data_IF_474077796170
#
_entry.id   IF_474077796170
#
_cell.length_a   1.000
_cell.length_b   1.000
_cell.length_c   1.000
_cell.angle_alpha   90.00
_cell.angle_beta   90.00
_cell.angle_gamma   90.00
#
_symmetry.space_group_name_H-M   'P 1'
#
loop_
_entity.id
_entity.type
_entity.pdbx_description
1 polymer ?
#
# COMPACT_ATOMS: atom_id res chain seq x y z
N UNK A 1 48.88 18.83 11.03
CA UNK A 1 47.52 18.54 12.23
C UNK A 1 46.19 19.15 11.97
N UNK A 2 45.59 18.63 10.93
CA UNK A 2 44.44 19.68 10.55
C UNK A 2 43.00 19.02 10.88
N UNK A 3 42.44 19.27 12.42
CA UNK A 3 40.94 19.23 12.90
C UNK A 3 39.97 19.95 11.84
N UNK A 4 39.02 18.66 11.62
CA UNK A 4 37.89 19.04 10.79
C UNK A 4 36.41 19.47 11.58
N UNK A 5 36.16 20.66 11.21
CA UNK A 5 35.08 21.36 12.28
C UNK A 5 33.86 20.25 11.78
N UNK A 6 32.65 20.18 12.62
CA UNK A 6 31.47 19.18 12.94
C UNK A 6 30.19 20.47 12.40
N UNK A 7 29.84 20.49 11.35
CA UNK A 7 28.64 21.38 10.98
C UNK A 7 27.20 20.74 11.04
N UNK A 8 26.68 20.75 12.65
CA UNK A 8 25.22 20.26 12.81
C UNK A 8 24.04 21.19 12.36
N UNK A 9 23.65 20.36 11.08
CA UNK A 9 21.89 20.59 10.55
C UNK A 9 21.40 20.33 11.48
N UNK A 10 19.32 20.71 12.62
CA UNK A 10 18.89 19.95 12.87
C UNK A 10 17.54 20.60 11.45
N UNK A 11 16.59 19.34 11.29
CA UNK A 11 15.81 19.36 10.87
C UNK A 11 14.61 20.06 11.64
N UNK A 12 13.72 21.44 11.20
CA UNK A 12 12.88 22.08 11.68
C UNK A 12 11.46 20.94 11.49
N UNK A 13 10.21 20.48 11.73
CA UNK A 13 9.52 19.93 12.14
C UNK A 13 8.15 20.72 11.77
N UNK A 14 7.54 20.37 10.67
CA UNK A 14 5.95 21.47 10.54
C UNK A 14 5.68 20.65 10.07
N UNK A 15 4.17 20.33 10.85
CA UNK A 15 2.93 20.20 11.47
C UNK A 15 2.09 21.02 10.54
N UNK A 16 1.11 20.23 9.71
CA UNK A 16 0.51 20.38 9.22
C UNK A 16 -1.06 19.63 9.30
N UNK A 17 -1.91 19.90 10.09
CA UNK A 17 -3.32 19.75 10.36
C UNK A 17 -4.13 20.70 9.57
N UNK A 18 -4.84 19.94 9.00
CA UNK A 18 -6.28 20.45 8.24
C UNK A 18 -7.36 19.44 8.67
N UNK A 19 -8.55 19.86 9.40
CA UNK A 19 -9.77 18.83 9.74
C UNK A 19 -10.37 19.37 8.83
N UNK A 20 -11.18 18.46 8.06
CA UNK A 20 -12.43 18.77 7.01
C UNK A 20 -13.77 18.61 7.63
N UNK A 21 -14.18 19.57 7.74
CA UNK A 21 -15.66 19.78 7.76
C UNK A 21 -16.46 19.34 7.02
N UNK A 22 -17.17 18.52 7.22
CA UNK A 22 -18.11 18.28 6.06
C UNK A 22 -19.48 18.44 6.74
N UNK A 23 -20.35 19.63 6.49
CA UNK A 23 -21.53 20.15 6.44
C UNK A 23 -22.52 19.50 5.42
N UNK A 24 -23.52 18.68 5.64
CA UNK A 24 -24.37 18.05 4.64
C UNK A 24 -25.59 18.24 5.76
N UNK A 25 -26.26 19.86 5.32
CA UNK A 25 -27.85 20.00 5.39
C UNK A 25 -28.57 19.59 4.42
N UNK A 26 -29.29 18.54 4.15
CA UNK A 26 -30.66 18.89 3.21
C UNK A 26 -31.88 17.82 4.30
N UNK A 27 -32.75 18.67 4.78
CA UNK A 27 -34.37 17.85 5.25
C UNK A 27 -35.18 17.48 4.02
N UNK A 28 -35.02 16.21 4.85
CA UNK A 28 -36.63 15.89 4.24
C UNK A 28 -37.58 15.84 4.85
N UNK A 29 -38.81 16.69 4.69
CA UNK A 29 -39.98 16.34 5.49
C UNK A 29 -40.68 15.17 4.84
N UNK A 30 -41.22 13.92 5.61
CA UNK A 30 -41.99 13.32 5.41
C UNK A 30 -43.16 13.18 6.04
N UNK A 31 -44.44 13.44 5.70
CA UNK A 31 -45.80 13.18 6.65
C UNK A 31 -45.96 12.01 7.34
N UNK A 32 -46.15 12.54 8.29
CA UNK A 32 -46.80 10.77 9.08
C UNK A 32 -48.24 10.74 8.68
N UNK A 33 -48.57 9.97 8.68
CA UNK A 33 -50.25 9.25 8.12
C UNK A 33 -50.58 7.78 8.96
N UNK A 34 -50.63 7.59 10.25
CA UNK A 34 -51.71 6.84 10.39
C UNK A 34 -51.39 5.67 11.08
N UNK A 35 -51.67 5.38 12.17
CA UNK A 35 -51.30 4.00 13.04
C UNK A 35 -52.76 3.34 12.79
N UNK A 36 -52.29 1.86 12.55
CA UNK A 36 -53.12 0.69 12.59
C UNK A 36 -52.46 -0.14 13.70
N UNK A 37 -52.88 -0.67 15.15
CA UNK A 37 -52.69 -1.77 15.51
C UNK A 37 -52.68 -2.62 14.98
N UNK A 38 -51.56 -3.95 15.23
CA UNK A 38 -51.53 -4.92 15.50
C UNK A 38 -50.72 -5.55 16.49
N UNK A 39 -50.84 -5.42 17.94
CA UNK A 39 -49.83 -6.50 18.68
C UNK A 39 -49.73 -7.73 17.79
N UNK A 40 -48.52 -8.15 17.58
CA UNK A 40 -47.82 -8.98 17.57
C UNK A 40 -46.41 -8.76 17.84
N UNK A 41 -45.69 -9.59 18.89
CA UNK A 41 -44.47 -9.77 19.88
C UNK A 41 -43.73 -10.09 18.23
N UNK A 42 -43.40 -9.48 17.48
CA UNK A 42 -42.69 -9.61 16.27
C UNK A 42 -41.07 -8.93 17.09
N UNK A 43 -40.23 -10.21 17.32
CA UNK A 43 -38.76 -10.26 17.83
C UNK A 43 -38.21 -9.04 16.54
N UNK A 44 -37.46 -8.02 17.11
CA UNK A 44 -36.52 -6.81 16.29
C UNK A 44 -35.74 -8.23 15.38
N UNK A 45 -35.28 -8.14 14.29
CA UNK A 45 -34.22 -8.52 13.75
C UNK A 45 -33.03 -7.81 14.15
N UNK A 46 -32.51 -8.16 15.50
CA UNK A 46 -31.38 -8.27 15.50
C UNK A 46 -30.74 -7.34 14.75
N UNK A 47 -30.33 -6.43 13.89
CA UNK A 47 -29.48 -5.90 13.09
C UNK A 47 -27.82 -6.31 13.92
N UNK A 48 -27.37 -7.52 13.41
CA UNK A 48 -26.27 -8.06 13.82
C UNK A 48 -25.57 -7.20 12.67
N UNK A 49 -24.84 -5.99 13.66
CA UNK A 49 -23.26 -5.83 13.45
C UNK A 49 -22.76 -7.13 13.16
N UNK A 50 -22.43 -7.94 12.28
CA UNK A 50 -21.23 -8.50 12.09
C UNK A 50 -20.53 -7.76 11.72
N UNK A 51 -19.65 -7.09 12.84
CA UNK A 51 -18.88 -6.63 12.71
C UNK A 51 -17.96 -7.14 12.30
N UNK A 52 -17.58 -7.59 10.79
CA UNK A 52 -16.58 -8.62 10.02
C UNK A 52 -15.49 -8.77 11.07
N UNK A 53 -14.98 -9.45 11.87
CA UNK A 53 -13.99 -9.57 12.60
C UNK A 53 -12.90 -9.95 11.88
N UNK A 54 -12.12 -8.67 10.92
CA UNK A 54 -10.87 -9.06 10.36
C UNK A 54 -9.86 -9.69 11.18
N UNK A 55 -9.96 -10.48 11.26
CA UNK A 55 -8.52 -11.25 12.07
C UNK A 55 -7.26 -11.22 11.08
N UNK A 56 -7.15 -9.62 11.42
CA UNK A 56 -5.47 -9.88 10.60
C UNK A 56 -5.00 -10.30 11.26
N UNK A 57 -4.10 -11.63 10.99
CA UNK A 57 -2.69 -12.36 11.60
C UNK A 57 -1.66 -11.53 11.72
N UNK A 58 -1.29 -12.07 12.46
CA UNK A 58 0.40 -10.53 13.03
C UNK A 58 0.92 -10.74 11.07
N UNK A 59 1.26 -12.21 10.80
CA UNK A 59 1.67 -12.56 9.25
C UNK A 59 1.46 -11.52 8.54
N UNK A 60 -0.41 -11.35 8.39
CA UNK A 60 -0.64 -10.33 7.21
C UNK A 60 0.09 -8.53 7.53
N UNK A 61 0.63 -8.43 8.31
CA UNK A 61 0.72 -7.14 9.08
C UNK A 61 2.95 -7.09 8.75
N UNK A 62 3.41 -8.40 8.44
CA UNK A 62 4.93 -8.01 8.20
C UNK A 62 5.34 -7.84 6.85
N UNK A 63 6.38 -7.38 6.82
CA UNK A 63 6.73 -6.83 5.45
C UNK A 63 7.35 -7.87 4.24
N UNK A 64 6.15 -8.20 2.87
CA UNK A 64 6.25 -9.43 2.57
C UNK A 64 8.30 -9.28 1.64
N UNK A 65 8.59 -10.61 1.70
CA UNK A 65 10.06 -10.99 1.37
C UNK A 65 10.66 -10.97 0.00
N UNK A 66 10.86 -10.24 -0.77
CA UNK A 66 11.54 -10.31 -2.28
C UNK A 66 12.87 -11.51 -2.00
N UNK A 67 12.55 -12.99 -2.37
CA UNK A 67 13.35 -14.24 -2.08
C UNK A 67 14.49 -13.54 -3.46
N UNK A 68 13.57 -13.62 -4.63
CA UNK A 68 14.77 -13.23 -5.83
C UNK A 68 14.48 -12.29 -6.73
N UNK A 69 14.97 -11.92 -7.91
CA UNK A 69 14.71 -11.81 -8.94
C UNK A 69 15.09 -12.35 -10.32
N UNK A 70 14.63 -12.85 -11.03
CA UNK A 70 14.77 -13.41 -12.28
C UNK A 70 14.56 -12.88 -13.16
N UNK A 71 15.52 -12.78 -14.52
CA UNK A 71 15.18 -12.33 -15.78
C UNK A 71 15.16 -13.27 -16.69
N UNK A 72 14.55 -13.10 -18.01
CA UNK A 72 14.01 -13.68 -18.80
C UNK A 72 14.04 -13.05 -19.85
N UNK A 73 14.75 -13.29 -20.95
CA UNK A 73 15.08 -11.99 -22.06
C UNK A 73 15.24 -12.82 -23.21
N UNK A 74 14.02 -13.18 -24.28
CA UNK A 74 14.15 -13.78 -25.66
C UNK A 74 14.46 -12.47 -26.33
N UNK A 75 14.35 -12.86 -27.76
CA UNK A 75 14.47 -11.72 -28.87
C UNK A 75 12.99 -10.68 -29.00
N UNK A 76 12.03 -11.05 -28.53
CA UNK A 76 10.83 -10.09 -28.80
C UNK A 76 10.62 -9.32 -27.12
N UNK A 77 11.06 -10.20 -25.77
CA UNK A 77 10.44 -9.54 -25.07
C UNK A 77 12.17 -9.58 -23.69
N UNK A 78 12.10 -8.52 -23.02
CA UNK A 78 12.60 -8.94 -21.77
C UNK A 78 11.20 -9.02 -20.31
N UNK A 79 11.97 -9.99 -20.08
CA UNK A 79 10.67 -10.06 -18.64
C UNK A 79 11.73 -10.41 -17.35
N UNK A 80 11.07 -9.46 -16.21
CA UNK A 80 11.23 -9.65 -14.96
C UNK A 80 10.07 -10.32 -14.21
N UNK A 81 10.90 -11.14 -13.44
CA UNK A 81 9.99 -12.45 -12.29
C UNK A 81 10.26 -11.80 -11.02
N UNK A 82 8.90 -11.50 -9.68
CA UNK A 82 10.02 -11.27 -8.64
C UNK A 82 9.35 -13.17 -7.89
N UNK A 83 10.22 -13.14 -7.44
CA UNK A 83 10.17 -14.59 -6.50
C UNK A 83 9.35 -14.36 -4.84
N UNK A 84 8.32 -14.02 -4.73
CA UNK A 84 7.58 -13.28 -3.67
C UNK A 84 7.50 -14.52 -2.59
N UNK A 85 7.84 -14.05 -1.43
CA UNK A 85 7.03 -15.26 0.17
C UNK A 85 5.68 -15.57 -0.16
N UNK A 86 5.27 -14.25 -0.39
CA UNK A 86 3.43 -14.45 -0.36
C UNK A 86 2.86 -12.97 -1.34
N UNK A 87 2.04 -12.97 -1.64
CA UNK A 87 1.42 -12.17 -2.68
C UNK A 87 1.16 -10.16 -2.03
N UNK A 88 1.82 -9.69 -2.64
CA UNK A 88 1.54 -7.96 -2.48
C UNK A 88 1.26 -7.41 -3.45
N UNK A 89 1.18 -5.97 -3.28
CA UNK A 89 0.68 -5.19 -4.30
C UNK A 89 2.21 -4.43 -5.12
N UNK A 90 2.44 -4.73 -6.53
CA UNK A 90 3.37 -3.84 -6.71
C UNK A 90 3.24 -3.01 -7.98
N UNK A 91 4.09 -2.14 -7.69
CA UNK A 91 3.39 -0.59 -8.12
C UNK A 91 4.33 -0.65 -9.74
N UNK A 92 3.68 -0.68 -10.87
CA UNK A 92 4.53 -0.68 -12.37
C UNK A 92 4.36 1.38 -12.65
N UNK A 93 5.45 1.66 -12.72
CA UNK A 93 5.58 2.85 -12.99
C UNK A 93 6.30 3.02 -14.89
N UNK A 94 5.71 3.87 -15.56
CA UNK A 94 6.65 3.59 -16.86
C UNK A 94 7.23 5.31 -17.00
N UNK A 95 7.95 5.47 -17.21
CA UNK A 95 8.88 6.73 -17.46
C UNK A 95 9.26 6.83 -18.91
N UNK A 96 9.23 7.75 -19.67
CA UNK A 96 9.12 7.68 -21.02
C UNK A 96 10.64 8.46 -21.50
N UNK A 97 11.79 9.01 -20.51
CA UNK A 97 12.59 10.17 -20.78
C UNK A 97 14.13 9.25 -19.45
N UNK A 98 14.28 8.63 -19.29
CA UNK A 98 14.97 7.37 -20.78
C UNK A 98 13.32 6.61 -20.45
N UNK A 99 13.20 5.80 -21.25
CA UNK A 99 12.37 4.80 -21.27
C UNK A 99 12.42 3.90 -20.30
N UNK A 100 11.97 3.96 -19.00
CA UNK A 100 12.08 2.89 -17.51
C UNK A 100 11.23 2.21 -17.37
N UNK A 101 11.15 1.34 -16.47
CA UNK A 101 9.63 0.69 -15.93
C UNK A 101 10.44 0.95 -14.28
N UNK A 102 9.81 1.53 -13.53
CA UNK A 102 10.00 1.12 -12.63
C UNK A 102 9.39 0.82 -11.37
N UNK A 103 9.38 0.00 -10.89
CA UNK A 103 8.71 -1.55 -9.94
C UNK A 103 8.59 -0.59 -8.58
N UNK A 104 7.76 0.13 -7.65
CA UNK A 104 8.04 0.49 -6.40
C UNK A 104 7.10 -1.28 -5.50
N UNK A 105 8.34 -1.60 -4.67
CA UNK A 105 8.19 -2.64 -3.82
C UNK A 105 7.74 -2.26 -2.61
N UNK A 106 5.92 -1.58 -1.76
CA UNK A 106 5.76 -0.88 -0.67
C UNK A 106 5.56 -2.11 0.04
N UNK A 107 6.24 -2.00 1.56
CA UNK A 107 6.01 -3.28 2.42
C UNK A 107 6.77 -4.33 2.31
N UNK A 108 8.05 -3.68 1.39
CA UNK A 108 8.50 -5.52 1.21
C UNK A 108 10.19 -5.30 1.64
N UNK A 109 10.63 -6.71 2.19
CA UNK A 109 11.97 -6.55 2.24
C UNK A 109 12.96 -7.38 1.17
N UNK A 110 14.08 -6.88 0.85
CA UNK A 110 14.75 -7.94 -0.39
C UNK A 110 15.84 -8.79 0.77
N UNK A 111 15.37 -10.21 0.48
CA UNK A 111 16.45 -10.97 0.89
C UNK A 111 17.78 -10.73 0.25
N UNK A 112 19.32 -11.40 0.93
CA UNK A 112 20.51 -11.14 0.58
C UNK A 112 20.43 -11.49 -0.89
N UNK A 113 19.98 -12.28 -2.04
CA UNK A 113 20.50 -12.77 -3.08
C UNK A 113 19.51 -11.72 -4.07
N UNK A 114 18.29 -11.44 -3.74
CA UNK A 114 17.47 -10.07 -4.21
C UNK A 114 17.91 -8.61 -3.93
N UNK A 115 18.61 -8.32 -2.81
CA UNK A 115 19.66 -7.11 -2.38
C UNK A 115 20.83 -6.70 -3.39
N UNK A 116 21.45 -8.26 -3.74
CA UNK A 116 23.01 -8.59 -4.46
C UNK A 116 22.44 -7.89 -5.97
N UNK A 117 21.07 -8.44 -6.27
CA UNK A 117 20.82 -8.74 -7.83
C UNK A 117 20.66 -6.84 -8.39
N UNK A 118 19.75 -6.25 -7.48
CA UNK A 118 19.49 -4.73 -7.19
C UNK A 118 20.61 -4.12 -7.15
N UNK A 119 21.75 -4.21 -6.69
CA UNK A 119 22.55 -3.51 -6.29
C UNK A 119 23.73 -3.79 -7.32
N UNK A 120 23.94 -4.93 -7.78
CA UNK A 120 25.04 -5.54 -8.42
C UNK A 120 24.56 -5.25 -9.97
N UNK A 121 23.53 -4.28 -10.38
CA UNK A 121 23.28 -3.99 -11.44
C UNK A 121 22.94 -5.69 -12.68
N UNK A 122 22.39 -6.56 -12.03
CA UNK A 122 22.10 -7.88 -12.71
C UNK A 122 20.58 -7.71 -13.34
N UNK A 123 19.78 -6.79 -12.86
CA UNK A 123 18.46 -6.34 -13.22
C UNK A 123 18.78 -5.11 -14.51
N UNK A 124 18.23 -6.20 -15.59
CA UNK A 124 19.13 -5.20 -17.23
C UNK A 124 17.83 -3.68 -17.52
N UNK A 125 18.10 -3.00 -17.94
CA UNK A 125 17.50 -2.20 -18.56
C UNK A 125 16.07 -2.61 -19.20
N UNK A 126 14.95 -2.49 -19.45
CA UNK A 126 14.68 -0.71 -18.65
C UNK A 126 14.11 -0.93 -17.27
N UNK A 127 14.32 -1.82 -16.54
CA UNK A 127 14.05 -2.32 -15.52
C UNK A 127 14.44 -1.75 -13.94
N UNK A 128 13.87 -0.91 -13.20
CA UNK A 128 14.44 -0.24 -11.70
C UNK A 128 13.72 -0.67 -11.05
N UNK A 129 13.89 -1.08 -9.82
CA UNK A 129 13.49 -1.69 -8.09
C UNK A 129 12.82 -0.49 -7.07
N UNK A 130 12.50 -0.45 -6.44
CA UNK A 130 12.22 0.92 -5.58
C UNK A 130 11.72 0.06 -4.59
N UNK A 131 12.07 0.69 -3.23
CA UNK A 131 11.36 0.57 -2.10
C UNK A 131 10.77 1.36 -1.37
#
# INVERSE_FOLDING_TARGET
MRKPRLLSVKPLTLLSSTAIFFLSAYGSLIPAAWAWSSDDHRPLPMRSSEQSRIRGTTASLAPVTVRNFRVMTSPERTRLVLDLDRHTTIIEQRAANPSRVVLALPNTWLSQPAQTKATNGTIPSPFMITQ
#
